data_IF_378489472925
#
_entry.id   IF_378489472925
#
_cell.length_a   1.000
_cell.length_b   1.000
_cell.length_c   1.000
_cell.angle_alpha   90.00
_cell.angle_beta   90.00
_cell.angle_gamma   90.00
#
_symmetry.space_group_name_H-M   'P 1'
#
loop_
_entity.id
_entity.type
_entity.pdbx_description
1 polymer ?
#
# COMPACT_ATOMS: atom_id res chain seq x y z
N UNK A 1 -6.65 -2.00 10.97
CA UNK A 1 -7.95 -2.04 11.06
C UNK A 1 -8.98 -0.48 10.87
N UNK A 2 -10.14 -0.92 9.67
CA UNK A 2 -11.17 -0.09 9.18
C UNK A 2 -12.19 0.33 10.09
N UNK A 3 -13.17 1.66 10.11
CA UNK A 3 -14.17 2.04 10.74
C UNK A 3 -15.00 0.78 10.20
N UNK A 4 -16.01 0.18 10.64
CA UNK A 4 -16.83 -0.86 10.01
C UNK A 4 -18.10 -0.06 9.12
N UNK A 5 -19.07 0.82 9.49
CA UNK A 5 -19.59 1.48 8.87
C UNK A 5 -19.33 2.25 7.59
N UNK A 6 -17.73 3.49 8.09
CA UNK A 6 -17.12 3.75 6.74
C UNK A 6 -16.58 2.62 5.57
N UNK A 7 -15.91 1.06 5.81
CA UNK A 7 -15.95 0.10 4.97
C UNK A 7 -17.18 -0.14 4.32
N UNK A 8 -18.25 -0.32 4.82
CA UNK A 8 -19.35 -0.74 4.12
C UNK A 8 -20.42 0.51 3.13
N UNK A 9 -19.90 1.51 3.22
CA UNK A 9 -19.43 2.70 2.47
C UNK A 9 -18.92 3.10 1.22
N UNK A 10 -17.42 2.33 1.61
CA UNK A 10 -16.34 2.25 0.31
C UNK A 10 -16.00 1.11 0.03
N UNK A 11 -16.70 -0.28 -0.30
CA UNK A 11 -16.70 -1.13 -0.63
C UNK A 11 -15.69 -1.52 -1.48
N UNK A 12 -14.86 -0.57 -2.34
CA UNK A 12 -13.80 -0.05 -3.23
C UNK A 12 -12.30 -0.14 -2.30
N UNK A 13 -12.95 0.33 -1.20
CA UNK A 13 -11.38 0.52 -0.64
C UNK A 13 -11.22 -0.50 0.79
N UNK A 14 -12.29 -1.34 1.39
CA UNK A 14 -12.53 -2.09 2.02
C UNK A 14 -11.99 -3.54 1.30
N UNK A 15 -12.06 -3.66 -0.17
CA UNK A 15 -11.46 -4.61 -0.59
C UNK A 15 -10.05 -4.30 -0.96
N UNK A 16 -9.91 -2.89 -1.37
CA UNK A 16 -7.80 -2.70 -1.27
C UNK A 16 -7.59 -3.26 -0.17
N UNK A 17 -7.88 -2.64 0.97
CA UNK A 17 -7.41 -3.04 2.49
C UNK A 17 -7.32 -4.30 2.82
N UNK A 18 -8.06 -5.32 2.47
CA UNK A 18 -8.23 -7.07 2.33
C UNK A 18 -7.07 -7.66 1.40
N UNK A 19 -7.05 -7.35 0.31
CA UNK A 19 -6.43 -7.99 -0.74
C UNK A 19 -4.56 -7.39 -0.68
N UNK A 20 -4.57 -6.22 0.18
CA UNK A 20 -3.04 -6.01 0.48
C UNK A 20 -1.90 -6.66 0.93
N UNK A 21 -0.60 -6.88 0.43
CA UNK A 21 -0.10 -7.42 1.53
C UNK A 21 1.49 -7.05 0.98
N UNK A 22 2.00 -6.16 1.85
CA UNK A 22 3.03 -6.03 1.88
C UNK A 22 4.53 -6.78 2.30
N UNK A 23 5.31 -7.64 1.56
CA UNK A 23 6.53 -8.16 2.04
C UNK A 23 6.85 -7.56 3.64
N UNK A 24 7.15 -8.53 4.24
CA UNK A 24 7.70 -8.23 5.29
C UNK A 24 9.58 -8.20 4.92
N UNK A 25 10.59 -8.98 3.83
CA UNK A 25 11.27 -7.86 3.63
C UNK A 25 11.73 -6.58 3.02
N UNK A 26 10.48 -6.17 2.41
CA UNK A 26 10.56 -4.68 1.97
C UNK A 26 10.35 -3.69 2.84
N UNK A 27 9.60 -3.94 4.19
CA UNK A 27 9.32 -3.12 5.19
C UNK A 27 10.68 -3.10 6.07
N UNK A 28 11.91 -3.84 6.12
CA UNK A 28 12.57 -3.74 6.68
C UNK A 28 13.57 -3.45 6.04
N UNK A 29 13.34 -3.41 4.60
CA UNK A 29 14.61 -2.28 3.81
C UNK A 29 14.26 -0.94 4.00
N UNK A 30 12.93 -0.79 3.98
CA UNK A 30 12.66 0.92 4.13
C UNK A 30 12.77 0.97 5.66
N UNK A 31 13.13 0.34 6.44
CA UNK A 31 13.19 0.99 8.12
C UNK A 31 14.81 0.84 7.83
N UNK A 32 15.37 0.46 7.23
CA UNK A 32 16.89 0.19 7.15
C UNK A 32 16.89 1.40 6.67
N UNK A 33 16.53 2.08 5.60
CA UNK A 33 16.66 3.06 4.67
C UNK A 33 16.57 4.79 5.77
N UNK A 34 15.66 3.87 6.78
CA UNK A 34 15.01 5.43 7.50
C UNK A 34 16.23 5.37 8.38
N UNK A 35 16.68 4.20 9.29
CA UNK A 35 17.63 4.52 10.32
C UNK A 35 18.86 5.01 9.82
N UNK A 36 19.42 4.58 8.61
CA UNK A 36 20.31 5.44 7.67
C UNK A 36 20.02 6.43 7.79
N UNK A 37 18.95 7.39 8.32
CA UNK A 37 18.96 8.84 7.32
C UNK A 37 18.17 9.21 6.37
N UNK A 38 16.90 8.64 6.36
CA UNK A 38 16.13 8.87 4.28
C UNK A 38 15.24 8.58 5.59
N UNK A 39 14.84 9.44 6.58
CA UNK A 39 12.92 9.20 7.04
C UNK A 39 12.27 10.41 7.13
N UNK A 40 12.86 11.65 6.01
CA UNK A 40 12.09 12.68 5.64
C UNK A 40 10.87 12.25 5.12
N UNK A 41 9.79 13.33 5.42
CA UNK A 41 8.85 12.87 4.77
C UNK A 41 9.08 12.68 3.19
N UNK A 42 9.77 13.50 2.48
CA UNK A 42 10.55 13.32 0.82
C UNK A 42 11.07 11.87 0.67
N UNK A 43 11.57 11.85 1.31
CA UNK A 43 12.35 10.23 1.85
C UNK A 43 11.01 9.21 1.36
N UNK A 44 10.79 9.02 2.49
CA UNK A 44 9.36 7.93 2.49
C UNK A 44 8.43 7.82 1.63
N UNK A 45 8.27 9.45 1.02
CA UNK A 45 7.44 9.35 -0.19
C UNK A 45 8.25 8.19 -1.54
N UNK A 46 9.74 8.71 -1.50
CA UNK A 46 10.44 8.49 -2.52
C UNK A 46 10.80 6.92 -2.47
N UNK A 47 10.50 6.10 -1.51
CA UNK A 47 10.36 5.10 -0.92
C UNK A 47 9.04 4.08 -1.62
N UNK A 48 7.99 4.53 -1.36
CA UNK A 48 7.03 4.19 -1.42
C UNK A 48 6.71 4.29 -3.12
N UNK A 49 6.84 5.09 -4.06
CA UNK A 49 6.83 5.61 -4.83
C UNK A 49 7.98 4.57 -5.40
N UNK A 50 8.99 4.29 -4.88
CA UNK A 50 9.86 3.35 -5.87
C UNK A 50 9.53 1.68 -5.41
N UNK A 51 9.06 1.46 -4.42
CA UNK A 51 8.44 0.21 -4.12
C UNK A 51 7.02 -0.01 -5.20
N UNK A 52 6.36 1.03 -5.24
CA UNK A 52 4.75 0.84 -6.21
C UNK A 52 6.08 0.67 -7.65
N UNK A 53 6.68 1.05 -8.44
CA UNK A 53 7.05 1.27 -9.51
C UNK A 53 7.60 -0.15 -9.68
N UNK A 54 8.62 -0.72 -8.69
CA UNK A 54 9.14 -2.43 -8.86
C UNK A 54 8.36 -3.36 -8.40
N UNK A 55 6.83 -3.04 -8.34
CA UNK A 55 5.95 -4.05 -8.04
C UNK A 55 4.82 -3.47 -8.47
N UNK A 56 4.47 -2.71 -9.70
CA UNK A 56 3.52 -2.34 -10.42
C UNK A 56 2.41 -2.89 -11.11
N UNK A 57 2.96 -4.14 -11.10
CA UNK A 57 1.66 -5.47 -11.71
C UNK A 57 1.04 -5.73 -10.44
N UNK A 58 1.79 -5.93 -9.55
CA UNK A 58 0.78 -6.31 -7.96
C UNK A 58 0.11 -5.02 -7.64
N UNK A 59 0.60 -3.95 -7.73
CA UNK A 59 0.41 -2.67 -7.24
C UNK A 59 -1.47 -2.72 -8.38
N UNK A 60 -1.37 -2.64 -9.78
CA UNK A 60 -1.73 -2.45 -10.72
C UNK A 60 -3.71 -3.26 -10.36
N UNK A 61 -2.88 -4.97 -10.16
CA UNK A 61 -3.74 -5.91 -9.60
C UNK A 61 -4.78 -5.35 -8.01
N UNK A 62 -4.11 -5.13 -7.50
CA UNK A 62 -4.83 -4.94 -6.10
C UNK A 62 -5.94 -3.90 -6.33
N UNK A 63 -5.36 -2.70 -6.94
CA UNK A 63 -6.32 -1.43 -7.81
C UNK A 63 -7.71 -2.10 -8.38
N UNK A 64 -7.63 -2.28 -9.45
CA UNK A 64 -8.32 -3.24 -10.46
C UNK A 64 -9.05 -4.28 -9.39
N UNK A 65 -8.97 -5.20 -8.49
CA UNK A 65 -9.61 -6.14 -7.61
C UNK A 65 -10.47 -4.79 -6.85
N UNK A 66 -9.86 -3.77 -6.28
CA UNK A 66 -10.97 -3.18 -5.55
C UNK A 66 -12.13 -2.25 -6.32
N UNK A 67 -11.40 -1.72 -7.70
CA UNK A 67 -12.44 -1.04 -8.33
C UNK A 67 -13.65 -2.50 -8.98
N UNK A 68 -13.04 -3.28 -9.12
CA UNK A 68 -14.40 -4.44 -9.31
C UNK A 68 -15.26 -4.75 -8.21
N UNK A 69 -14.82 -4.39 -7.00
CA UNK A 69 -16.35 -4.34 -5.72
C UNK A 69 -16.92 -3.21 -5.62
N UNK A 70 -16.64 -2.04 -6.63
CA UNK A 70 -17.41 -0.40 -6.44
C UNK A 70 -18.44 -1.20 -7.08
N UNK A 71 -18.93 -2.46 -8.07
CA UNK A 71 -19.84 -2.35 -8.94
C UNK A 71 -21.28 -3.49 -8.04
#
# INVERSE_FOLDING_TARGET
MANKAWAEKNPAAAKLFSVMKLPLADINAQNAMMHAGKSSEVDVKGHVDGWIKAHQQQFDGWVKEALEAQK
#
